data_IF_073665935958
#
_entry.id   IF_073665935958
#
_cell.length_a   1.000
_cell.length_b   1.000
_cell.length_c   1.000
_cell.angle_alpha   90.00
_cell.angle_beta   90.00
_cell.angle_gamma   90.00
#
_symmetry.space_group_name_H-M   'P 1'
#
loop_
_entity.id
_entity.type
_entity.pdbx_description
1 polymer ?
#
# COMPACT_ATOMS: atom_id res chain seq x y z
N UNK A 1 -9.28 -29.69 -26.25
CA UNK A 1 -10.27 -29.54 -25.28
C UNK A 1 -9.20 -28.39 -25.03
N UNK A 2 -10.00 -27.40 -25.84
CA UNK A 2 -9.30 -25.81 -26.29
C UNK A 2 -9.60 -24.99 -24.75
N UNK A 3 -8.55 -24.32 -24.38
CA UNK A 3 -8.82 -23.22 -23.21
C UNK A 3 -9.32 -22.15 -24.08
N UNK A 4 -10.32 -22.06 -23.75
CA UNK A 4 -10.52 -20.59 -24.61
C UNK A 4 -10.62 -19.04 -23.55
N UNK A 5 -9.55 -18.71 -24.54
CA UNK A 5 -8.80 -17.14 -23.93
C UNK A 5 -9.48 -16.05 -23.70
N UNK A 6 -10.30 -16.18 -22.28
CA UNK A 6 -10.41 -15.41 -21.49
C UNK A 6 -9.73 -14.14 -21.21
N UNK A 7 -8.77 -13.74 -21.28
CA UNK A 7 -8.26 -12.53 -21.29
C UNK A 7 -8.97 -11.33 -22.25
N UNK A 8 -9.31 -11.94 -23.26
CA UNK A 8 -9.93 -10.45 -24.48
C UNK A 8 -11.25 -9.58 -23.60
N UNK A 9 -12.20 -10.49 -22.72
CA UNK A 9 -13.26 -9.77 -22.42
C UNK A 9 -13.51 -8.83 -21.20
N UNK A 10 -12.22 -9.23 -20.48
CA UNK A 10 -11.90 -8.13 -19.00
C UNK A 10 -11.30 -7.26 -19.34
N UNK A 11 -10.44 -7.19 -20.79
CA UNK A 11 -9.81 -5.40 -21.03
C UNK A 11 -11.20 -4.93 -21.37
N UNK A 12 -12.27 -5.00 -22.16
CA UNK A 12 -13.41 -4.20 -22.46
C UNK A 12 -14.27 -3.67 -21.61
N UNK A 13 -14.13 -4.74 -20.30
CA UNK A 13 -15.01 -4.16 -18.94
C UNK A 13 -14.19 -3.36 -18.35
N UNK A 14 -13.28 -3.22 -18.11
CA UNK A 14 -12.79 -1.86 -17.57
C UNK A 14 -12.30 -0.45 -18.49
N UNK A 15 -12.08 -0.91 -20.11
CA UNK A 15 -11.93 0.24 -20.62
C UNK A 15 -13.23 0.65 -20.72
N UNK A 16 -14.64 -0.14 -21.11
CA UNK A 16 -16.16 0.81 -20.69
C UNK A 16 -15.89 1.42 -19.66
N UNK A 17 -15.84 1.16 -18.63
CA UNK A 17 -15.57 2.11 -17.42
C UNK A 17 -14.93 3.37 -17.47
N UNK A 18 -14.05 3.04 -18.44
CA UNK A 18 -12.84 4.01 -19.01
C UNK A 18 -13.48 4.96 -20.15
N UNK A 19 -14.53 4.72 -20.21
CA UNK A 19 -15.34 6.46 -21.23
C UNK A 19 -14.68 7.67 -21.24
N UNK A 20 -13.39 7.60 -21.26
CA UNK A 20 -12.73 9.52 -21.65
C UNK A 20 -11.29 9.09 -20.86
N UNK A 21 -10.36 9.76 -21.89
CA UNK A 21 -9.11 10.24 -21.95
C UNK A 21 -7.87 9.13 -22.50
N UNK A 22 -7.75 9.47 -23.36
CA UNK A 22 -6.13 9.09 -24.11
C UNK A 22 -5.31 9.74 -23.48
N UNK A 23 -3.84 8.59 -23.17
CA UNK A 23 -3.04 9.33 -23.35
C UNK A 23 -1.83 8.33 -22.22
N UNK A 24 -0.81 7.90 -23.35
CA UNK A 24 0.44 7.37 -22.40
C UNK A 24 1.09 8.19 -21.15
N UNK A 25 1.55 7.61 -20.03
CA UNK A 25 3.10 7.58 -19.32
C UNK A 25 3.18 6.34 -18.31
N UNK A 26 4.12 5.50 -18.98
CA UNK A 26 4.26 4.38 -18.24
C UNK A 26 5.16 4.77 -16.99
N UNK A 27 4.80 4.51 -15.45
CA UNK A 27 5.45 4.89 -14.24
C UNK A 27 5.16 3.48 -13.29
N UNK A 28 6.34 3.23 -13.38
CA UNK A 28 6.05 1.55 -11.94
C UNK A 28 6.51 2.20 -11.36
N UNK A 29 5.18 1.92 -10.02
CA UNK A 29 5.20 2.36 -9.18
C UNK A 29 5.70 1.03 -8.37
N UNK A 30 6.78 0.68 -7.77
CA UNK A 30 7.76 -0.17 -6.57
C UNK A 30 7.06 0.21 -5.53
N UNK A 31 6.12 -0.53 -4.69
CA UNK A 31 5.61 -0.29 -3.51
C UNK A 31 6.47 -1.04 -2.76
N UNK A 32 7.84 0.30 -2.50
CA UNK A 32 8.71 -0.05 -1.37
C UNK A 32 7.92 0.83 -0.36
N UNK A 33 8.17 1.00 0.77
CA UNK A 33 8.47 -0.14 1.77
C UNK A 33 7.25 -0.19 2.93
N UNK A 34 7.00 -1.11 3.80
CA UNK A 34 7.18 -1.21 5.60
C UNK A 34 8.11 -1.82 5.96
N UNK A 35 9.57 -1.89 6.17
CA UNK A 35 10.64 -2.16 7.30
C UNK A 35 9.67 -2.49 8.62
N UNK A 36 10.23 -3.63 8.99
CA UNK A 36 9.85 -4.20 10.80
C UNK A 36 11.11 -4.75 11.12
N UNK A 37 12.07 -4.45 11.52
CA UNK A 37 13.75 -4.30 11.91
C UNK A 37 14.19 -5.80 12.14
N UNK A 38 15.02 -6.55 11.66
CA UNK A 38 15.90 -7.55 12.02
C UNK A 38 16.94 -6.89 13.22
N UNK A 39 16.38 -7.46 14.23
CA UNK A 39 17.28 -8.15 15.25
C UNK A 39 16.43 -8.89 16.30
N UNK A 40 16.64 -9.83 17.01
CA UNK A 40 17.19 -10.31 18.32
C UNK A 40 17.35 -11.71 18.41
N UNK A 41 18.22 -12.15 18.22
CA UNK A 41 19.16 -13.49 18.73
C UNK A 41 18.46 -13.94 20.00
N UNK A 42 17.32 -15.13 19.70
CA UNK A 42 16.99 -15.79 20.62
C UNK A 42 16.35 -17.20 20.62
N UNK A 43 18.04 -17.42 20.24
CA UNK A 43 18.22 -18.96 20.83
C UNK A 43 17.26 -19.98 22.17
N UNK A 44 16.06 -20.31 21.51
CA UNK A 44 15.60 -20.96 22.40
C UNK A 44 15.43 -22.63 22.06
N UNK A 45 16.38 -23.33 21.73
CA UNK A 45 15.84 -24.77 22.13
C UNK A 45 14.72 -25.29 22.27
N UNK A 46 13.99 -25.87 21.85
CA UNK A 46 12.75 -26.58 21.44
C UNK A 46 12.12 -26.80 20.48
N UNK A 47 11.79 -28.08 20.10
CA UNK A 47 10.99 -28.39 19.65
C UNK A 47 10.96 -29.01 18.04
N UNK A 48 11.59 -29.59 18.26
CA UNK A 48 12.07 -30.41 16.54
C UNK A 48 11.29 -31.40 16.02
N UNK A 49 10.48 -31.90 17.24
CA UNK A 49 9.52 -33.08 16.58
C UNK A 49 8.13 -32.60 17.19
N UNK A 50 7.52 -31.95 16.43
CA UNK A 50 6.01 -31.41 16.34
C UNK A 50 5.49 -32.48 15.70
N UNK A 51 4.73 -33.30 16.16
CA UNK A 51 3.90 -34.67 15.59
C UNK A 51 3.14 -33.91 14.18
N UNK A 52 2.89 -34.69 13.18
CA UNK A 52 2.14 -34.22 12.05
C UNK A 52 0.81 -34.20 12.18
N UNK A 53 0.02 -34.71 13.35
CA UNK A 53 -0.84 -34.31 13.51
C UNK A 53 -1.72 -32.91 14.81
N UNK A 54 -0.41 -32.88 15.36
CA UNK A 54 0.00 -31.38 15.87
C UNK A 54 0.12 -30.24 14.97
N UNK A 55 1.05 -30.47 13.90
CA UNK A 55 0.79 -29.67 12.56
C UNK A 55 -0.38 -29.27 11.89
N UNK A 56 -1.07 -30.15 11.78
CA UNK A 56 -2.45 -29.97 11.06
C UNK A 56 -3.29 -29.13 12.07
N UNK A 57 -3.72 -29.59 13.18
CA UNK A 57 -4.75 -28.93 13.89
C UNK A 57 -4.35 -27.39 14.35
N UNK A 58 -3.01 -27.26 14.25
CA UNK A 58 -2.74 -25.52 14.68
C UNK A 58 -3.01 -24.87 13.21
N UNK A 59 -2.50 -25.95 11.97
CA UNK A 59 -2.99 -25.30 10.56
C UNK A 59 -4.22 -24.85 10.74
N UNK A 60 -4.88 -25.43 11.23
CA UNK A 60 -6.70 -25.75 10.71
C UNK A 60 -7.12 -24.60 11.98
N UNK A 61 -6.55 -24.44 13.00
CA UNK A 61 -6.78 -23.30 13.91
C UNK A 61 -6.87 -21.88 13.48
N UNK A 62 -5.06 -21.86 12.86
CA UNK A 62 -4.49 -20.59 12.08
C UNK A 62 -5.77 -20.34 11.16
N UNK A 63 -6.08 -20.98 10.30
CA UNK A 63 -6.73 -20.87 9.24
C UNK A 63 -8.04 -20.07 8.96
N UNK A 64 -8.58 -20.02 10.41
CA UNK A 64 -9.90 -19.49 10.69
C UNK A 64 -9.78 -17.85 10.59
N UNK A 65 -8.32 -17.77 11.51
CA UNK A 65 -7.85 -16.29 11.06
C UNK A 65 -7.24 -15.52 9.88
N UNK A 66 -7.38 -16.25 8.84
CA UNK A 66 -7.05 -15.74 7.49
C UNK A 66 -7.50 -14.51 6.90
N UNK A 67 -8.69 -14.36 7.44
CA UNK A 67 -9.22 -12.91 7.03
C UNK A 67 -9.14 -11.89 7.73
N UNK A 68 -7.57 -11.69 8.60
CA UNK A 68 -7.69 -10.98 9.60
C UNK A 68 -6.05 -10.49 9.63
N UNK A 69 -5.44 -9.31 10.24
CA UNK A 69 -3.43 -9.58 9.96
C UNK A 69 -3.21 -9.93 11.02
N UNK A 70 -2.28 -10.25 10.93
CA UNK A 70 -1.08 -11.40 11.59
C UNK A 70 -1.35 -10.94 13.02
N UNK A 71 -1.16 -9.45 13.42
CA UNK A 71 -0.70 -9.57 14.78
C UNK A 71 -2.60 -9.42 15.27
N UNK A 72 -3.57 -8.97 14.76
CA UNK A 72 -4.38 -9.45 15.10
C UNK A 72 -5.01 -10.92 15.18
N UNK A 73 -4.54 -11.47 14.44
CA UNK A 73 -4.74 -13.36 14.63
C UNK A 73 -3.86 -14.00 16.10
N UNK A 74 -2.45 -13.17 15.61
CA UNK A 74 -2.20 -13.62 17.42
C UNK A 74 -2.76 -13.10 18.68
N UNK A 75 -2.99 -12.14 18.66
CA UNK A 75 -3.86 -11.77 19.86
C UNK A 75 -4.87 -12.51 20.44
N UNK A 76 -5.42 -12.77 19.30
CA UNK A 76 -7.23 -13.50 18.98
C UNK A 76 -6.50 -14.83 19.77
N UNK A 77 -5.39 -15.17 19.70
CA UNK A 77 -4.94 -16.91 19.77
C UNK A 77 -4.27 -16.73 21.51
N UNK A 78 -4.17 -15.11 21.73
CA UNK A 78 -3.30 -15.09 23.00
C UNK A 78 -1.90 -15.81 22.94
N UNK A 79 -1.14 -15.24 21.74
CA UNK A 79 -0.06 -15.42 21.32
C UNK A 79 0.47 -14.52 21.20
N UNK A 80 1.90 -14.78 21.60
CA UNK A 80 3.06 -13.07 21.17
C UNK A 80 3.03 -13.43 19.73
N UNK A 81 3.34 -12.18 19.18
CA UNK A 81 3.40 -11.83 17.83
C UNK A 81 4.62 -12.86 16.82
N UNK A 82 6.18 -13.11 18.04
CA UNK A 82 7.62 -13.74 17.29
C UNK A 82 6.82 -15.11 17.43
N UNK A 83 6.61 -15.46 18.72
CA UNK A 83 6.15 -17.18 18.22
C UNK A 83 5.27 -17.34 17.56
N UNK A 84 4.31 -16.41 17.18
CA UNK A 84 3.22 -16.86 16.26
C UNK A 84 3.55 -16.95 14.63
N UNK A 85 4.36 -16.13 14.57
CA UNK A 85 5.17 -16.30 13.64
C UNK A 85 6.06 -17.38 13.13
N UNK A 86 6.76 -18.09 14.55
CA UNK A 86 7.50 -18.92 14.15
C UNK A 86 6.83 -19.98 13.94
N UNK A 87 5.60 -20.40 15.03
CA UNK A 87 4.45 -21.38 14.37
C UNK A 87 3.53 -21.63 13.36
N UNK A 88 3.61 -20.46 12.39
CA UNK A 88 3.31 -19.93 11.48
C UNK A 88 4.24 -21.00 10.29
N UNK A 89 5.58 -20.92 10.42
CA UNK A 89 6.60 -21.42 9.56
C UNK A 89 6.49 -22.75 10.04
N UNK A 90 6.63 -23.02 11.19
CA UNK A 90 6.51 -23.97 11.40
C UNK A 90 5.40 -25.35 10.60
N UNK A 91 4.32 -24.78 10.94
CA UNK A 91 2.64 -25.40 10.15
C UNK A 91 3.43 -25.36 8.63
N UNK A 92 3.71 -24.50 7.84
CA UNK A 92 4.13 -24.09 6.56
C UNK A 92 3.51 -22.83 5.68
N UNK A 93 3.35 -22.27 6.45
CA UNK A 93 2.70 -20.66 6.50
C UNK A 93 4.08 -19.69 6.00
N UNK A 94 4.72 -19.57 5.31
CA UNK A 94 5.84 -18.89 5.36
C UNK A 94 5.46 -17.45 5.20
N UNK A 95 4.17 -17.10 4.37
CA UNK A 95 3.68 -15.22 4.22
C UNK A 95 2.46 -15.64 4.81
N UNK A 96 1.53 -14.43 5.55
CA UNK A 96 0.62 -14.38 6.02
C UNK A 96 -0.54 -14.30 4.99
N UNK A 97 -1.47 -14.65 4.60
CA UNK A 97 -2.55 -14.93 3.10
C UNK A 97 -2.95 -13.47 3.26
N UNK A 98 -3.85 -12.67 4.21
CA UNK A 98 -4.57 -11.65 4.55
C UNK A 98 -4.30 -10.51 3.69
N UNK A 99 -2.68 -9.84 3.05
CA UNK A 99 -2.59 -9.15 1.96
C UNK A 99 -3.57 -8.80 0.94
N UNK A 100 -3.33 -10.25 0.36
CA UNK A 100 -3.92 -11.01 -0.87
C UNK A 100 -5.17 -11.16 -0.84
N UNK A 101 -6.01 -11.67 -0.05
CA UNK A 101 -7.26 -11.77 0.53
C UNK A 101 -7.88 -10.25 0.58
N UNK A 102 -7.57 -9.75 1.44
CA UNK A 102 -7.93 -8.06 1.52
C UNK A 102 -8.06 -7.38 0.29
N UNK A 103 -6.96 -7.78 -0.73
CA UNK A 103 -7.17 -7.02 -2.15
C UNK A 103 -7.97 -7.36 -2.96
N UNK A 104 -8.57 -8.66 -2.78
CA UNK A 104 -9.61 -9.69 -3.62
C UNK A 104 -10.41 -9.13 -2.99
N UNK A 105 -11.18 -9.01 -1.97
CA UNK A 105 -12.51 -8.95 -0.77
C UNK A 105 -12.31 -7.50 -1.68
N UNK A 106 -11.53 -6.67 -1.48
CA UNK A 106 -11.87 -4.94 -1.69
C UNK A 106 -12.62 -4.99 -2.98
N UNK A 107 -12.46 -5.81 -4.24
CA UNK A 107 -12.75 -5.64 -5.83
C UNK A 107 -13.93 -6.38 -5.58
N UNK A 108 -14.12 -7.55 -4.60
CA UNK A 108 -15.58 -8.11 -4.84
C UNK A 108 -16.26 -6.96 -4.30
N UNK A 109 -16.43 -6.80 -3.31
CA UNK A 109 -17.42 -5.59 -2.61
C UNK A 109 -17.41 -4.47 -3.62
N UNK A 110 -16.50 -4.23 -4.52
CA UNK A 110 -16.46 -2.59 -5.37
C UNK A 110 -17.28 -3.28 -6.57
N UNK A 111 -17.25 -4.66 -7.30
CA UNK A 111 -17.84 -5.14 -8.44
C UNK A 111 -19.56 -5.11 -8.41
N UNK A 112 -19.30 -5.61 -6.74
CA UNK A 112 -21.06 -6.21 -6.37
C UNK A 112 -21.86 -4.45 -5.89
N UNK A 113 -20.93 -3.47 -5.08
CA UNK A 113 -21.32 -2.35 -5.17
C UNK A 113 -21.97 -1.30 -6.79
N UNK A 114 -21.01 -1.97 -7.77
CA UNK A 114 -21.13 -1.35 -8.93
C UNK A 114 -22.91 -1.88 -9.58
N UNK A 115 -24.02 -1.13 -10.33
CA UNK A 115 -24.62 -0.65 -10.42
C UNK A 115 -24.90 -1.18 -12.44
N UNK A 116 -24.38 -2.47 -12.25
CA UNK A 116 -24.19 -3.00 -14.37
C UNK A 116 -25.38 -2.73 -14.76
N UNK A 117 -25.22 -2.32 -16.54
CA UNK A 117 -26.25 -2.29 -16.76
C UNK A 117 -26.48 -3.98 -17.34
N UNK A 118 -27.35 -4.38 -18.35
CA UNK A 118 -27.75 -5.84 -18.06
C UNK A 118 -26.87 -6.64 -18.94
N UNK A 119 -26.19 -6.20 -19.62
CA UNK A 119 -24.90 -6.35 -20.46
C UNK A 119 -23.86 -6.72 -19.57
N UNK A 120 -23.36 -5.62 -19.27
CA UNK A 120 -22.28 -5.87 -18.37
C UNK A 120 -22.54 -6.54 -17.03
N UNK A 121 -23.77 -6.88 -16.06
CA UNK A 121 -23.79 -7.80 -15.08
C UNK A 121 -23.04 -8.87 -15.40
N UNK A 122 -23.28 -9.78 -16.36
CA UNK A 122 -22.87 -11.40 -16.74
C UNK A 122 -21.76 -11.09 -16.78
N UNK A 123 -20.24 -10.13 -17.41
CA UNK A 123 -19.34 -10.24 -16.94
C UNK A 123 -19.03 -9.84 -15.72
N UNK A 124 -19.58 -8.98 -14.93
CA UNK A 124 -19.24 -8.66 -13.27
C UNK A 124 -19.53 -9.64 -12.79
N UNK A 125 -20.48 -10.58 -12.68
CA UNK A 125 -20.56 -11.91 -12.39
C UNK A 125 -19.78 -13.06 -12.32
N UNK A 126 -19.41 -12.78 -13.51
CA UNK A 126 -18.16 -14.03 -13.79
C UNK A 126 -16.67 -13.85 -12.78
N UNK A 127 -16.42 -11.82 -13.19
CA UNK A 127 -14.91 -11.87 -12.51
C UNK A 127 -15.54 -12.23 -10.73
N UNK A 128 -16.84 -11.53 -10.29
CA UNK A 128 -16.83 -12.05 -8.74
C UNK A 128 -17.07 -13.54 -8.61
N UNK A 129 -17.28 -14.26 -9.73
CA UNK A 129 -17.12 -15.77 -9.44
C UNK A 129 -15.72 -15.86 -9.28
N UNK A 130 -15.18 -15.50 -10.44
CA UNK A 130 -13.86 -15.89 -10.28
C UNK A 130 -12.84 -15.57 -9.00
N UNK A 131 -12.83 -14.42 -8.84
CA UNK A 131 -12.02 -13.33 -7.27
C UNK A 131 -12.56 -14.31 -6.32
N UNK A 132 -14.23 -14.88 -5.78
CA UNK A 132 -14.31 -15.66 -4.63
C UNK A 132 -14.00 -17.27 -5.09
N UNK A 133 -13.47 -17.75 -6.13
CA UNK A 133 -12.85 -19.35 -5.83
C UNK A 133 -11.23 -19.17 -5.52
N UNK A 134 -10.80 -17.66 -6.17
CA UNK A 134 -9.09 -17.53 -5.98
C UNK A 134 -9.04 -17.57 -4.37
N UNK A 135 -10.59 -16.64 -3.89
CA UNK A 135 -10.13 -16.42 -2.30
C UNK A 135 -9.88 -17.80 -1.45
N UNK A 136 -10.97 -18.45 -2.10
CA UNK A 136 -11.06 -20.09 -1.67
C UNK A 136 -9.68 -20.87 -1.72
N UNK A 137 -8.98 -20.89 -3.17
CA UNK A 137 -8.24 -21.60 -2.97
C UNK A 137 -6.69 -20.95 -2.33
N UNK A 138 -6.92 -19.58 -1.86
CA UNK A 138 -5.97 -18.96 -1.12
C UNK A 138 -5.80 -19.05 0.59
N UNK A 139 -6.79 -19.62 0.95
CA UNK A 139 -7.71 -19.87 2.21
C UNK A 139 -7.09 -21.73 2.56
N UNK A 140 -6.99 -22.26 1.16
CA UNK A 140 -7.35 -24.17 1.31
C UNK A 140 -5.12 -23.66 1.45
N UNK A 141 -4.69 -22.71 0.67
CA UNK A 141 -3.13 -23.11 0.16
C UNK A 141 -2.84 -21.32 0.56
N UNK A 142 -2.28 -21.10 1.57
CA UNK A 142 -1.65 -19.68 1.28
C UNK A 142 -0.72 -19.61 1.24
N UNK A 143 0.67 -20.19 0.97
CA UNK A 143 1.78 -20.03 -0.25
C UNK A 143 1.57 -19.64 -1.07
N UNK A 144 0.42 -20.30 -2.57
CA UNK A 144 0.10 -19.80 -3.29
C UNK A 144 0.47 -18.65 -3.90
N UNK A 145 0.89 -17.97 -4.98
CA UNK A 145 1.00 -17.13 -5.31
C UNK A 145 -0.63 -16.71 -5.84
N UNK A 146 -0.95 -15.27 -6.31
CA UNK A 146 -2.33 -15.16 -6.87
C UNK A 146 -1.90 -15.21 -8.50
N UNK A 147 -2.98 -15.69 -9.28
CA UNK A 147 -2.96 -16.12 -10.61
C UNK A 147 -3.21 -15.23 -11.39
N UNK A 148 -1.85 -14.83 -12.79
CA UNK A 148 -1.32 -13.53 -13.45
C UNK A 148 -3.06 -13.08 -13.93
N UNK A 149 -4.01 -13.34 -14.58
CA UNK A 149 -5.11 -12.80 -14.70
C UNK A 149 -5.70 -11.65 -13.70
N UNK A 150 -5.72 -12.42 -12.37
CA UNK A 150 -6.24 -11.45 -11.23
C UNK A 150 -5.20 -10.64 -10.75
N UNK A 151 -4.00 -10.85 -11.11
CA UNK A 151 -3.16 -9.56 -10.62
C UNK A 151 -2.89 -8.97 -11.83
N UNK A 152 -3.54 -8.61 -13.09
CA UNK A 152 -3.44 -8.15 -14.36
C UNK A 152 -4.55 -7.05 -13.64
N UNK A 153 -5.52 -8.08 -13.76
CA UNK A 153 -7.26 -7.16 -13.21
C UNK A 153 -6.78 -6.33 -12.39
N UNK A 154 -6.27 -7.03 -10.95
CA UNK A 154 -5.48 -5.93 -9.90
C UNK A 154 -5.11 -4.64 -10.23
N UNK A 155 -4.23 -4.88 -11.11
CA UNK A 155 -3.24 -3.58 -11.68
C UNK A 155 -4.17 -2.72 -12.45
N UNK A 156 -4.80 -3.45 -13.74
CA UNK A 156 -5.72 -2.48 -14.31
C UNK A 156 -6.52 -1.48 -12.89
N UNK A 157 -7.73 -2.05 -12.16
CA UNK A 157 -8.30 -1.56 -11.15
C UNK A 157 -7.81 -0.32 -10.81
N UNK A 158 -6.78 -0.93 -9.88
CA UNK A 158 -6.59 0.15 -8.57
C UNK A 158 -6.04 1.23 -9.61
N UNK A 159 -4.81 1.10 -10.89
CA UNK A 159 -4.55 2.03 -11.50
C UNK A 159 -5.47 3.29 -12.18
N UNK A 160 -6.96 2.25 -12.56
CA UNK A 160 -7.91 3.40 -12.64
C UNK A 160 -8.58 4.16 -11.41
N UNK A 161 -8.91 3.70 -10.38
CA UNK A 161 -9.60 3.98 -8.87
C UNK A 161 -8.64 5.26 -9.18
N UNK A 162 -6.98 4.46 -8.94
CA UNK A 162 -5.81 6.12 -8.73
C UNK A 162 -6.52 7.47 -9.55
N UNK A 163 -6.62 7.31 -10.74
CA UNK A 163 -6.64 8.25 -11.80
C UNK A 163 -7.84 8.45 -11.23
N UNK A 164 -8.89 8.24 -10.97
CA UNK A 164 -10.43 8.84 -10.66
C UNK A 164 -10.46 10.07 -9.60
N UNK A 165 -9.23 9.41 -8.34
CA UNK A 165 -9.08 10.32 -7.27
C UNK A 165 -8.01 11.23 -7.25
N UNK A 166 -7.17 10.95 -8.81
CA UNK A 166 -6.50 12.39 -9.19
C UNK A 166 -7.33 13.43 -9.17
N UNK A 167 -8.30 12.89 -10.29
CA UNK A 167 -9.38 13.91 -11.45
C UNK A 167 -9.75 14.53 -10.49
N UNK A 168 -10.84 13.91 -9.45
CA UNK A 168 -11.36 14.36 -8.80
C UNK A 168 -11.14 15.37 -7.27
N UNK A 169 -9.45 15.27 -6.73
CA UNK A 169 -8.68 16.39 -6.24
C UNK A 169 -8.69 17.35 -7.01
N UNK A 170 -8.16 17.74 -8.15
CA UNK A 170 -8.14 18.49 -9.18
C UNK A 170 -9.26 19.27 -9.32
N UNK A 171 -10.77 18.29 -10.02
CA UNK A 171 -11.98 19.15 -10.15
C UNK A 171 -12.33 19.99 -8.67
N UNK A 172 -11.95 19.32 -7.35
CA UNK A 172 -12.30 19.95 -6.18
C UNK A 172 -11.60 21.02 -5.97
N UNK A 173 -10.14 21.04 -6.29
CA UNK A 173 -9.38 22.16 -6.21
C UNK A 173 -9.56 23.45 -6.79
N UNK A 174 -10.05 22.98 -8.27
CA UNK A 174 -10.81 24.27 -9.31
C UNK A 174 -11.56 24.90 -9.19
N UNK A 175 -12.83 24.23 -8.41
CA UNK A 175 -13.80 24.38 -7.94
C UNK A 175 -13.99 25.35 -6.59
N UNK A 176 -13.11 25.39 -5.93
CA UNK A 176 -12.60 25.90 -4.65
C UNK A 176 -11.83 27.53 -4.87
N UNK A 177 -10.83 27.16 -6.10
CA UNK A 177 -10.28 28.52 -6.98
C UNK A 177 -11.75 29.65 -6.77
N UNK A 178 -12.32 28.53 -8.10
CA UNK A 178 -13.51 29.16 -8.64
C UNK A 178 -14.34 30.13 -7.13
N UNK A 179 -14.93 29.21 -6.49
CA UNK A 179 -15.70 29.74 -5.26
C UNK A 179 -15.35 30.86 -4.66
N UNK A 180 -14.49 32.02 -4.71
CA UNK A 180 -14.14 32.93 -3.76
C UNK A 180 -15.11 33.84 -4.71
N UNK A 181 -16.04 34.59 -3.97
CA UNK A 181 -16.93 35.68 -4.01
C UNK A 181 -15.46 36.82 -4.07
N UNK A 182 -15.69 37.52 -5.31
CA UNK A 182 -14.93 38.76 -5.60
C UNK A 182 -15.41 39.97 -4.14
N UNK A 183 -14.35 40.34 -3.23
CA UNK A 183 -14.40 41.01 -2.64
C UNK A 183 -14.40 42.62 -3.09
N UNK A 184 -15.75 42.64 -3.95
CA UNK A 184 -15.88 44.28 -4.31
C UNK A 184 -15.60 44.95 -2.89
N UNK A 185 -15.21 45.43 -2.06
CA UNK A 185 -15.11 46.63 -0.85
C UNK A 185 -14.96 45.57 0.24
N UNK A 186 -13.33 45.40 0.43
CA UNK A 186 -12.72 45.44 1.59
C UNK A 186 -11.36 46.44 1.54
N UNK A 187 -11.62 47.27 2.05
CA UNK A 187 -11.00 48.21 2.41
C UNK A 187 -9.66 47.86 2.94
N UNK A 188 -8.63 48.37 2.54
CA UNK A 188 -7.48 47.77 2.99
C UNK A 188 -7.56 48.35 4.76
N UNK A 189 -6.97 47.23 5.71
CA UNK A 189 -6.62 47.78 6.67
C UNK A 189 -5.19 47.43 6.57
N UNK A 190 -4.77 49.55 7.15
CA UNK A 190 -3.33 50.04 6.99
C UNK A 190 -2.57 49.35 8.51
N UNK A 191 -1.91 48.34 8.06
CA UNK A 191 -0.68 47.92 8.78
C UNK A 191 -0.42 48.73 9.08
N UNK A 192 -0.51 49.66 10.28
CA UNK A 192 0.61 50.65 11.00
C UNK A 192 1.65 49.72 11.87
N UNK A 193 2.84 49.28 11.20
CA UNK A 193 4.20 49.07 11.58
C UNK A 193 4.51 50.04 12.79
N UNK A 194 4.41 49.73 14.52
CA UNK A 194 5.37 50.22 15.09
C UNK A 194 6.58 50.41 14.79
N UNK A 195 7.43 51.71 14.31
CA UNK A 195 8.68 51.86 13.85
C UNK A 195 9.80 52.23 14.53
N UNK A 196 10.24 51.15 15.28
CA UNK A 196 11.59 51.27 16.38
C UNK A 196 12.49 50.36 16.44
N UNK A 197 13.06 50.73 15.39
CA UNK A 197 14.46 50.39 15.36
C UNK A 197 15.27 50.49 14.10
N UNK A 198 15.85 52.24 14.92
CA UNK A 198 17.03 53.12 14.55
C UNK A 198 17.95 52.09 15.11
N UNK A 199 18.75 51.38 14.65
CA UNK A 199 20.23 51.44 15.27
C UNK A 199 20.84 50.32 14.79
N UNK A 200 21.19 49.52 13.59
CA UNK A 200 22.73 49.03 13.15
C UNK A 200 23.57 49.26 11.95
N UNK A 201 24.35 50.41 12.39
CA UNK A 201 25.57 50.59 11.61
C UNK A 201 26.50 49.47 11.80
N UNK A 202 27.04 48.76 10.21
CA UNK A 202 27.92 48.80 9.95
C UNK A 202 28.95 47.73 11.08
N UNK A 203 28.77 46.78 11.06
CA UNK A 203 30.33 45.58 11.58
C UNK A 203 30.33 44.76 10.02
N UNK A 204 31.01 45.65 9.38
CA UNK A 204 31.89 44.57 8.32
C UNK A 204 33.45 44.33 8.37
N UNK A 205 34.26 43.56 8.37
CA UNK A 205 35.64 43.53 8.17
C UNK A 205 36.09 42.96 9.29
N UNK A 206 36.70 41.24 9.62
CA UNK A 206 37.76 41.17 10.74
C UNK A 206 37.81 39.61 10.96
N UNK A 207 38.47 39.06 9.48
CA UNK A 207 39.03 37.34 9.66
C UNK A 207 40.42 37.92 9.30
N UNK A 208 40.90 37.56 10.82
CA UNK A 208 42.69 37.61 10.98
C UNK A 208 42.69 36.22 11.68
N UNK A 209 42.80 35.34 11.05
CA UNK A 209 44.25 34.38 10.88
C UNK A 209 45.25 33.60 12.32
N UNK A 210 44.54 32.55 12.27
CA UNK A 210 45.41 31.90 13.47
C UNK A 210 46.00 31.23 12.57
N UNK A 211 47.96 30.90 13.04
CA UNK A 211 48.77 30.74 12.58
C UNK A 211 49.07 29.45 12.97
N UNK A 212 49.21 28.38 12.40
CA UNK A 212 49.76 27.18 13.36
C UNK A 212 51.46 26.72 12.52
N UNK A 213 52.23 27.25 13.60
CA UNK A 213 53.75 26.93 13.41
C UNK A 213 53.62 25.38 13.24
N UNK A 214 54.64 24.85 12.16
CA UNK A 214 54.79 23.54 12.07
C UNK A 214 56.56 23.09 11.66
N UNK A 215 57.65 23.19 12.82
CA UNK A 215 58.35 23.24 12.87
C UNK A 215 59.32 21.95 12.02
N UNK A 216 60.25 21.78 11.27
CA UNK A 216 60.60 20.44 10.72
C UNK A 216 62.25 20.19 11.86
N UNK A 217 62.28 18.67 12.26
CA UNK A 217 63.41 18.92 12.97
C UNK A 217 64.77 18.28 12.00
N UNK A 218 65.77 19.08 13.19
CA UNK A 218 67.49 18.34 12.68
C UNK A 218 68.03 17.56 13.65
N UNK A 219 67.92 16.19 12.42
CA UNK A 219 68.88 14.98 13.09
C UNK A 219 70.30 15.33 14.17
N UNK A 220 70.68 15.25 15.13
CA UNK A 220 71.85 14.57 15.80
C UNK A 220 72.04 13.29 16.78
#
# INVERSE_FOLDING_TARGET
>A
MDTVDSDSDNDVLLSTMVKSTKGDKKKEIEDSDAEDEQNADDNVQGDKNITAAAKKKRRETMSQYFHMPIGLAAKRLNVGLTVFKKQCRQVGIERWPYPKLKSLHKMVIAFQAEHASAETYGNIQEIIAGLKAEIKQLEENPNLPVRDSTRRLRQRYFKAKHQQRHQKKETINLELSLACPTPSDVEPLQIVYPTNYTGYEEIYTGFVSDSDEQEPGEDA
#
